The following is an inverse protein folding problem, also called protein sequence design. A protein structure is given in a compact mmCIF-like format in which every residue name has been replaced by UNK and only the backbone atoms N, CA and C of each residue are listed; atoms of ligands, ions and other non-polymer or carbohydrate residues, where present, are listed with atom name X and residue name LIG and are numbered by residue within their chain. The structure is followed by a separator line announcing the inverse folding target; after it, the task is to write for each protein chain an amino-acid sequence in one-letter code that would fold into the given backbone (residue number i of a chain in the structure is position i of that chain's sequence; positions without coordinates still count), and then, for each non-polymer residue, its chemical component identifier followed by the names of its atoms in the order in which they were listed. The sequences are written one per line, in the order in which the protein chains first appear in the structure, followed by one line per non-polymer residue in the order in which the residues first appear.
data_IF_527004538380
#
_entry.id   IF_527004538380
#
_cell.length_a   1.000
_cell.length_b   1.000
_cell.length_c   1.000
_cell.angle_alpha   90.00
_cell.angle_beta   90.00
_cell.angle_gamma   90.00
#
_symmetry.space_group_name_H-M   'P 1'
#
loop_
_entity.id
_entity.type
_entity.pdbx_description
1 polymer ?
#
# COMPACT_ATOMS: atom_id res chain seq x y z
N UNK A 1 -14.11 -10.68 7.18
CA UNK A 1 -13.68 -11.71 6.21
C UNK A 1 -13.06 -10.62 4.75
N UNK A 2 -14.36 -9.98 3.87
CA UNK A 2 -13.32 -8.91 2.96
C UNK A 2 -12.09 -8.12 3.13
N UNK A 3 -12.29 -7.05 4.06
CA UNK A 3 -11.37 -6.58 4.39
C UNK A 3 -10.20 -7.52 4.81
N UNK A 4 -9.76 -8.04 5.75
CA UNK A 4 -8.51 -8.67 5.77
C UNK A 4 -7.96 -9.15 4.48
N UNK A 5 -8.32 -9.81 4.05
CA UNK A 5 -7.62 -10.39 2.34
C UNK A 5 -7.50 -9.13 1.66
N UNK A 6 -7.68 -7.61 1.73
CA UNK A 6 -7.24 -6.47 1.50
C UNK A 6 -6.03 -6.67 2.37
N UNK A 7 -5.84 -6.63 3.12
CA UNK A 7 -5.19 -5.68 4.51
C UNK A 7 -3.78 -7.09 4.60
N UNK A 8 -4.45 -8.12 4.34
CA UNK A 8 -3.14 -9.36 4.41
C UNK A 8 -2.16 -8.89 3.25
N UNK A 9 -2.78 -8.54 2.41
CA UNK A 9 -1.45 -8.52 0.81
C UNK A 9 -0.95 -7.21 0.87
N UNK A 10 -1.39 -6.39 1.98
CA UNK A 10 -0.93 -5.01 1.59
C UNK A 10 0.66 -4.65 2.26
N UNK A 11 1.46 -4.33 1.77
CA UNK A 11 2.97 -3.89 2.19
C UNK A 11 2.88 -2.36 2.23
N UNK A 12 2.94 -1.70 2.84
CA UNK A 12 3.78 -0.47 3.05
C UNK A 12 4.84 -0.39 1.53
N UNK A 13 4.73 1.26 1.13
CA UNK A 13 5.67 1.83 -0.18
C UNK A 13 7.08 1.72 0.67
N UNK A 14 8.07 0.96 0.28
CA UNK A 14 9.24 1.42 -0.08
C UNK A 14 9.41 2.92 -0.79
N UNK A 15 9.88 4.10 -0.43
CA UNK A 15 10.39 5.15 -0.71
C UNK A 15 11.54 4.71 -1.82
N UNK A 16 11.87 4.74 -3.22
CA UNK A 16 12.75 4.40 -3.52
C UNK A 16 13.39 5.95 -4.26
N UNK A 17 14.49 5.75 -4.39
CA UNK A 17 15.79 6.91 -4.94
C UNK A 17 15.18 7.02 -6.33
N UNK A 18 15.60 8.20 -6.97
CA UNK A 18 15.57 8.37 -8.22
C UNK A 18 16.28 7.00 -9.55
N UNK A 19 17.05 6.55 -8.36
CA UNK A 19 17.52 5.23 -9.42
C UNK A 19 17.23 4.05 -9.24
N UNK A 20 16.00 3.71 -8.64
CA UNK A 20 15.38 2.73 -8.36
C UNK A 20 16.04 2.23 -7.05
N UNK A 21 17.04 2.49 -6.07
CA UNK A 21 17.09 1.85 -5.09
C UNK A 21 16.39 2.20 -3.78
N UNK A 22 15.90 1.33 -2.97
CA UNK A 22 15.21 1.74 -1.66
C UNK A 22 16.13 3.00 -0.91
N UNK A 23 15.58 3.88 -0.18
CA UNK A 23 16.11 4.62 -0.03
C UNK A 23 15.96 4.39 1.56
N UNK A 24 17.11 4.90 2.56
CA UNK A 24 17.16 4.41 3.45
C UNK A 24 17.20 5.28 4.52
N UNK A 25 16.88 5.41 5.83
CA UNK A 25 16.66 6.22 6.96
C UNK A 25 17.93 6.71 6.96
N UNK A 26 17.94 7.21 8.44
CA UNK A 26 18.85 7.40 9.57
C UNK A 26 19.67 6.59 10.19
N UNK A 27 19.14 5.18 9.83
CA UNK A 27 19.60 4.37 10.97
C UNK A 27 20.02 3.06 9.69
N UNK A 28 19.97 3.38 8.26
CA UNK A 28 20.46 2.25 6.83
C UNK A 28 19.39 1.74 6.65
N UNK A 29 18.24 1.19 7.32
CA UNK A 29 17.12 0.89 6.97
C UNK A 29 16.26 1.33 6.37
N UNK A 30 15.71 0.54 4.75
CA UNK A 30 14.62 0.52 3.89
C UNK A 30 13.49 1.82 4.51
N UNK A 31 13.11 2.96 3.89
CA UNK A 31 11.68 4.00 4.39
C UNK A 31 10.83 3.40 3.95
N UNK A 32 10.00 3.04 4.96
CA UNK A 32 8.98 2.19 4.72
C UNK A 32 7.86 3.55 5.36
N UNK A 33 7.16 4.05 4.57
CA UNK A 33 5.88 4.83 5.10
C UNK A 33 4.34 3.74 4.93
N UNK A 34 3.79 4.08 6.21
CA UNK A 34 2.27 3.50 6.26
C UNK A 34 1.35 4.26 5.07
N UNK A 35 0.75 3.59 4.41
CA UNK A 35 -0.12 3.88 3.59
C UNK A 35 -1.90 3.52 4.54
N UNK A 36 -2.75 4.99 4.10
CA UNK A 36 -3.84 5.11 4.54
C UNK A 36 -4.70 5.03 3.43
N UNK A 37 -5.01 3.34 4.21
CA UNK A 37 -6.61 3.48 3.05
C UNK A 37 -7.70 3.42 3.88
N UNK A 38 -9.14 4.45 2.54
CA UNK A 38 -10.08 4.60 3.07
C UNK A 38 -10.85 2.83 2.86
N UNK A 39 -10.98 2.34 4.17
CA UNK A 39 -11.77 1.00 4.53
C UNK A 39 -13.55 1.10 4.03
N UNK A 40 -14.30 2.19 4.19
CA UNK A 40 -15.58 2.25 4.03
C UNK A 40 -15.51 2.24 1.86
N UNK A 41 -14.55 3.00 1.46
CA UNK A 41 -15.06 3.02 -0.07
C UNK A 41 -14.25 1.79 -0.70
N UNK A 42 -13.03 1.35 0.26
CA UNK A 42 -12.88 -0.61 -0.49
C UNK A 42 -14.00 -1.28 -0.44
N UNK A 43 -14.57 -0.76 0.92
CA UNK A 43 -16.02 -1.91 0.85
C UNK A 43 -16.95 -1.71 0.00
N UNK A 44 -17.47 -0.64 -0.77
CA UNK A 44 -18.21 -0.40 -1.44
C UNK A 44 -18.08 -0.49 -2.99
N UNK A 45 -16.60 -0.67 -2.30
CA UNK A 45 -15.92 -1.58 -4.15
C UNK A 45 -17.10 -2.65 -4.87
N UNK A 46 -17.52 -3.31 -6.13
CA UNK A 46 -17.95 -3.70 -6.22
C UNK A 46 -17.22 -5.13 -7.21
N UNK A 47 -16.42 -4.48 -7.33
CA UNK A 47 -15.33 -5.32 -8.09
C UNK A 47 -13.97 -5.16 -8.09
N UNK A 48 -13.29 -6.05 -8.18
CA UNK A 48 -11.69 -6.30 -8.22
C UNK A 48 -11.02 -4.54 -8.83
N UNK A 49 -10.87 -4.13 -9.86
CA UNK A 49 -10.56 -3.05 -10.64
C UNK A 49 -10.60 -1.73 -9.42
N UNK A 50 -11.97 -2.03 -9.19
CA UNK A 50 -12.14 -0.59 -8.32
C UNK A 50 -11.07 -0.53 -7.36
N UNK A 51 -11.50 -1.76 -6.23
CA UNK A 51 -10.30 -2.30 -5.52
C UNK A 51 -8.84 -2.07 -5.55
N UNK A 52 -8.41 -2.33 -6.63
CA UNK A 52 -7.22 -1.84 -7.54
C UNK A 52 -6.90 -0.36 -7.58
N UNK A 53 -7.78 0.15 -7.62
CA UNK A 53 -7.85 1.90 -8.67
C UNK A 53 -7.45 2.71 -6.86
N UNK A 54 -8.67 1.83 -5.82
CA UNK A 54 -7.80 2.96 -4.08
C UNK A 54 -6.73 1.97 -3.60
N UNK A 55 -6.34 1.10 -4.33
CA UNK A 55 -5.20 0.80 -3.62
C UNK A 55 -3.78 0.89 -4.13
N UNK A 56 -3.98 1.60 -5.39
CA UNK A 56 -2.89 1.97 -5.86
C UNK A 56 -2.04 0.73 -6.51
N UNK A 57 -2.33 -0.29 -6.96
CA UNK A 57 -1.83 -1.48 -7.24
C UNK A 57 -2.51 -2.51 -8.79
#
# INVERSE_FOLDING_TARGET
AKLQSYVDKFQPTRFMTKAGMPALNNRGEPRVEAIYINTKALLECQNRAECKVLLGI
#
